data_IF_196611252050
#
_entry.id   IF_196611252050
#
_cell.length_a   1.000
_cell.length_b   1.000
_cell.length_c   1.000
_cell.angle_alpha   90.00
_cell.angle_beta   90.00
_cell.angle_gamma   90.00
#
_symmetry.space_group_name_H-M   'P 1'
#
loop_
_entity.id
_entity.type
_entity.pdbx_description
1 polymer ?
#
# COMPACT_ATOMS: atom_id res chain seq x y z
N UNK A 1 -7.25 -5.98 -5.50
CA UNK A 1 -7.39 -6.07 -3.69
C UNK A 1 -6.21 -6.83 -3.42
N UNK A 2 -5.63 -7.61 -4.59
CA UNK A 2 -4.68 -8.66 -4.05
C UNK A 2 -2.79 -7.93 -3.35
N UNK A 3 -3.03 -7.15 -4.50
CA UNK A 3 -1.81 -5.63 -4.18
C UNK A 3 -1.29 -5.30 -2.88
N UNK A 4 -2.55 -5.06 -2.12
CA UNK A 4 -2.53 -4.64 -0.74
C UNK A 4 -2.04 -5.86 0.29
N UNK A 5 -2.67 -7.09 0.33
CA UNK A 5 -1.78 -8.40 0.79
C UNK A 5 -0.75 -8.82 0.36
N UNK A 6 -0.39 -8.68 -0.64
CA UNK A 6 0.95 -9.09 -1.50
C UNK A 6 1.87 -8.29 -0.69
N UNK A 7 1.55 -6.62 -0.66
CA UNK A 7 2.68 -5.84 0.44
C UNK A 7 2.56 -6.06 1.60
N UNK A 8 1.50 -6.24 2.30
CA UNK A 8 1.71 -6.86 3.88
C UNK A 8 2.41 -8.04 3.98
N UNK A 9 1.87 -9.22 3.27
CA UNK A 9 2.77 -10.34 3.65
C UNK A 9 4.69 -9.91 2.75
N UNK A 10 4.74 -9.25 1.72
CA UNK A 10 5.86 -8.68 1.59
C UNK A 10 6.73 -7.91 2.68
N UNK A 11 5.67 -7.22 3.24
CA UNK A 11 6.74 -6.41 4.69
C UNK A 11 6.54 -7.14 5.97
N UNK A 12 6.68 -8.42 5.49
CA UNK A 12 6.74 -9.35 6.44
C UNK A 12 5.35 -9.67 7.60
N UNK A 13 4.15 -9.45 7.43
CA UNK A 13 2.80 -9.42 7.65
C UNK A 13 2.42 -8.29 8.69
N UNK A 14 0.93 -8.14 8.94
CA UNK A 14 0.41 -7.57 9.59
C UNK A 14 1.48 -6.58 11.15
N UNK A 15 1.72 -7.76 11.57
CA UNK A 15 2.30 -7.91 12.95
C UNK A 15 4.45 -7.47 12.89
N UNK A 16 4.55 -7.17 11.13
CA UNK A 16 5.84 -6.64 11.70
C UNK A 16 5.94 -4.88 11.02
N UNK A 17 4.41 -4.49 11.04
CA UNK A 17 4.02 -3.04 10.48
C UNK A 17 3.87 -2.45 12.03
N UNK A 18 4.53 -1.72 12.04
CA UNK A 18 4.20 -0.61 13.10
C UNK A 18 3.30 0.32 12.73
N UNK A 19 3.12 1.22 11.82
CA UNK A 19 2.84 2.25 11.20
C UNK A 19 2.78 2.74 9.45
N UNK A 20 1.90 3.12 9.18
CA UNK A 20 1.68 3.43 7.97
C UNK A 20 1.26 5.16 7.59
N UNK A 21 2.18 5.70 7.32
CA UNK A 21 2.12 6.86 6.37
C UNK A 21 2.29 7.41 5.13
N UNK A 22 0.65 7.59 4.14
CA UNK A 22 0.65 7.57 3.13
C UNK A 22 1.31 9.08 2.74
N UNK A 23 2.14 9.28 2.07
CA UNK A 23 2.71 10.82 1.39
C UNK A 23 1.90 10.57 -0.18
N UNK A 24 2.03 12.37 -0.63
CA UNK A 24 1.05 12.56 -1.78
C UNK A 24 1.34 11.45 -2.81
N UNK A 25 2.39 10.50 -3.46
CA UNK A 25 2.62 9.95 -3.91
C UNK A 25 3.12 8.48 -3.98
N UNK A 26 3.58 8.62 -2.05
CA UNK A 26 4.79 7.57 -1.48
C UNK A 26 4.16 7.57 -0.23
N UNK A 27 3.97 5.94 -0.26
CA UNK A 27 3.63 5.05 1.37
C UNK A 27 4.43 5.04 1.89
N UNK A 28 4.93 5.48 3.37
CA UNK A 28 5.73 5.15 4.23
C UNK A 28 5.42 4.56 5.38
N UNK A 29 6.05 2.84 5.45
CA UNK A 29 5.91 2.14 6.30
C UNK A 29 6.76 1.75 7.12
N UNK A 30 6.59 2.15 8.74
CA UNK A 30 7.58 1.50 9.39
C UNK A 30 7.50 0.56 9.93
N UNK A 31 8.32 -0.60 9.89
CA UNK A 31 8.79 -1.91 10.27
C UNK A 31 9.33 -1.91 11.33
N UNK A 32 9.11 -3.63 12.21
CA UNK A 32 9.91 -3.56 13.32
C UNK A 32 10.85 -4.29 12.69
N UNK A 33 11.26 -5.19 12.00
CA UNK A 33 12.53 -5.92 11.32
C UNK A 33 12.24 -6.13 9.78
N UNK A 34 13.46 -5.34 9.63
CA UNK A 34 13.59 -5.30 8.04
C UNK A 34 13.73 -6.48 7.59
N UNK A 35 14.36 -7.98 8.42
CA UNK A 35 14.92 -8.96 7.59
C UNK A 35 13.36 -9.78 7.17
N UNK A 36 12.11 -9.44 7.74
CA UNK A 36 11.09 -9.97 7.48
C UNK A 36 10.08 -9.45 5.99
N UNK A 37 11.03 -8.37 5.79
CA UNK A 37 10.63 -7.67 4.37
C UNK A 37 11.26 -8.41 3.06
N UNK A 38 10.27 -8.66 2.62
CA UNK A 38 10.59 -9.02 1.12
C UNK A 38 10.53 -8.18 0.05
N UNK A 39 12.01 -7.90 -0.54
CA UNK A 39 12.00 -6.42 -1.63
C UNK A 39 10.93 -7.01 -2.51
N UNK A 40 11.32 -8.35 -3.43
CA UNK A 40 10.71 -8.66 -4.88
C UNK A 40 9.34 -8.46 -4.44
N UNK A 41 8.45 -9.45 -3.14
CA UNK A 41 6.69 -9.05 -2.93
C UNK A 41 6.92 -7.46 -2.95
N UNK A 42 7.54 -6.18 -2.75
CA UNK A 42 7.17 -5.25 -2.67
C UNK A 42 7.41 -4.47 -4.11
N UNK A 43 7.86 -5.33 -5.03
CA UNK A 43 8.39 -4.33 -6.52
C UNK A 43 7.07 -5.12 -7.48
N UNK A 44 5.32 -4.66 -7.36
CA UNK A 44 4.78 -4.82 -7.72
C UNK A 44 4.29 -4.03 -9.47
N UNK A 45 3.94 -4.60 -10.32
CA UNK A 45 3.60 -3.59 -11.88
C UNK A 45 2.66 -2.04 -11.32
N UNK A 46 2.58 -2.05 -10.23
CA UNK A 46 1.61 -0.99 -9.40
C UNK A 46 2.68 0.33 -8.97
N UNK A 47 3.83 -0.56 -8.49
CA UNK A 47 4.91 -0.07 -7.18
C UNK A 47 5.91 0.22 -8.07
N UNK A 48 6.42 2.05 -8.62
CA UNK A 48 7.59 2.70 -9.93
C UNK A 48 8.81 2.11 -8.85
N UNK A 49 8.66 2.62 -7.82
CA UNK A 49 10.01 2.26 -6.57
C UNK A 49 9.74 1.94 -5.18
N UNK A 50 10.83 1.20 -4.93
CA UNK A 50 10.92 0.53 -3.73
C UNK A 50 12.24 1.53 -2.62
N UNK A 51 11.96 2.20 -1.93
CA UNK A 51 13.22 2.99 -0.78
C UNK A 51 13.34 2.66 0.34
N UNK A 52 14.47 1.74 0.97
CA UNK A 52 14.58 0.96 2.22
C UNK A 52 15.41 2.29 2.87
N UNK A 53 15.23 3.03 4.74
CA UNK A 53 15.92 3.65 5.15
C UNK A 53 15.69 3.53 6.67
N UNK A 54 16.74 2.57 6.68
CA UNK A 54 16.49 1.89 8.39
C UNK A 54 15.32 0.91 8.64
N UNK A 55 14.84 1.41 9.34
CA UNK A 55 13.36 0.66 9.93
C UNK A 55 12.31 1.18 9.12
N UNK A 56 12.29 2.27 8.15
CA UNK A 56 11.34 2.33 7.33
C UNK A 56 11.41 2.28 5.51
N UNK A 57 10.26 2.02 5.19
CA UNK A 57 10.29 1.41 3.89
C UNK A 57 9.51 2.36 3.06
N UNK A 58 9.71 2.67 2.17
CA UNK A 58 8.78 4.24 1.62
C UNK A 58 8.62 3.23 -0.20
N UNK A 59 7.45 2.83 -0.09
CA UNK A 59 6.52 2.74 -1.77
C UNK A 59 6.17 3.32 -2.77
N UNK A 60 6.96 3.69 -3.33
CA UNK A 60 6.15 5.20 -4.29
C UNK A 60 5.24 4.40 -5.73
N UNK A 61 3.96 4.27 -5.49
CA UNK A 61 3.06 3.58 -6.52
C UNK A 61 1.94 4.66 -6.99
N UNK A 62 2.73 6.44 -6.83
CA UNK A 62 2.00 7.40 -7.84
C UNK A 62 0.93 7.25 -7.54
N UNK A 63 0.25 7.56 -8.22
CA UNK A 63 -1.60 7.91 -8.17
C UNK A 63 -2.56 7.35 -7.48
N UNK A 64 -1.90 5.80 -7.61
CA UNK A 64 -2.23 4.47 -6.78
C UNK A 64 -1.90 4.16 -5.67
N UNK A 65 -1.26 5.45 -5.05
CA UNK A 65 -0.77 5.55 -3.52
C UNK A 65 -1.76 5.52 -2.75
N UNK A 66 -3.09 6.26 -2.95
CA UNK A 66 -3.64 6.19 -1.58
C UNK A 66 -4.89 5.57 -1.35
N UNK A 67 -5.36 4.25 -2.64
CA UNK A 67 -6.12 3.57 -2.66
C UNK A 67 -4.89 2.16 -2.29
N UNK A 68 -4.24 2.19 -2.65
CA UNK A 68 -3.40 1.08 -1.40
C UNK A 68 -3.27 1.20 -0.40
N UNK A 69 -2.54 2.63 -0.20
CA UNK A 69 -2.49 2.75 1.12
C UNK A 69 -3.74 2.24 2.54
N UNK A 70 -4.76 3.02 1.76
CA UNK A 70 -6.16 2.85 2.36
C UNK A 70 -6.42 1.35 2.10
N UNK A 71 -6.28 0.56 0.82
CA UNK A 71 -7.01 -0.96 1.24
C UNK A 71 -5.68 -1.56 2.51
N UNK A 72 -4.10 -1.37 2.10
CA UNK A 72 -3.65 -1.51 3.33
C UNK A 72 -3.77 -1.24 5.11
N UNK A 73 -4.58 -0.43 4.59
CA UNK A 73 -5.03 0.07 6.73
C UNK A 73 -6.04 -0.45 6.60
N UNK A 74 -7.06 -0.90 5.67
CA UNK A 74 -8.09 -1.47 5.86
C UNK A 74 -7.60 -3.04 5.93
N UNK A 75 -6.77 -4.04 5.92
CA UNK A 75 -6.46 -5.06 5.94
C UNK A 75 -5.76 -5.65 7.42
N UNK A 76 -4.80 -4.34 7.91
CA UNK A 76 -4.15 -3.87 9.49
C UNK A 76 -5.29 -3.64 10.26
N UNK A 77 -6.06 -2.11 9.94
CA UNK A 77 -6.82 -1.96 11.17
C UNK A 77 -8.45 -2.71 10.48
N UNK A 78 -8.72 -3.66 11.40
CA UNK A 78 -9.53 -4.46 11.44
C UNK A 78 -10.96 -3.33 11.09
N UNK A 79 -11.31 -2.37 10.62
CA UNK A 79 -12.38 -1.52 10.25
C UNK A 79 -13.02 -1.90 8.98
N UNK A 80 -14.04 -2.29 8.32
CA UNK A 80 -14.49 -2.16 6.71
C UNK A 80 -14.16 -0.89 6.21
N UNK A 81 -13.86 -0.65 5.68
CA UNK A 81 -13.68 0.43 4.50
C UNK A 81 -14.82 0.40 3.71
N UNK A 82 -15.86 0.46 3.75
CA UNK A 82 -16.94 0.57 2.74
C UNK A 82 -17.05 1.98 2.19
N UNK A 83 -16.37 2.24 1.12
CA UNK A 83 -16.42 3.38 0.14
C UNK A 83 -16.29 2.90 -0.99
N UNK A 84 -17.35 2.66 -2.14
CA UNK A 84 -17.69 3.49 -3.04
C UNK A 84 -16.78 4.35 -3.82
N UNK A 85 -16.02 3.83 -4.29
CA UNK A 85 -14.88 5.16 -5.90
C UNK A 85 -16.27 4.67 -7.08
N UNK A 86 -17.27 5.32 -7.72
CA UNK A 86 -17.96 5.34 -9.00
C UNK A 86 -17.26 4.90 -9.98
N UNK A 87 -18.32 5.09 -10.83
CA UNK A 87 -18.22 4.73 -12.38
C UNK A 87 -17.44 5.97 -12.78
N UNK A 88 -16.68 5.50 -13.79
CA UNK A 88 -15.87 6.01 -14.66
C UNK A 88 -16.89 6.42 -15.95
N UNK A 89 -17.46 8.15 -15.58
CA UNK A 89 -18.27 8.59 -16.44
C UNK A 89 -18.37 8.47 -18.02
N UNK A 90 -18.68 7.97 -19.10
CA UNK A 90 -19.43 8.77 -20.24
C UNK A 90 -20.53 7.84 -20.32
N UNK A 91 -21.46 8.80 -20.01
CA UNK A 91 -22.65 8.91 -20.64
C UNK A 91 -22.68 10.53 -21.59
N UNK A 92 -22.65 10.27 -22.88
CA UNK A 92 -23.05 11.50 -23.74
C UNK A 92 -24.15 10.93 -24.60
N UNK A 93 -25.26 11.69 -24.39
CA UNK A 93 -26.46 11.27 -24.97
C UNK A 93 -25.98 12.45 -26.77
N UNK A 94 -26.36 11.52 -27.58
CA UNK A 94 -27.18 12.15 -28.63
C UNK A 94 -27.65 11.31 -29.92
#
# INVERSE_FOLDING_TARGET
>A
METAQELIEALGGRENIVDIEPCLMRIRVEVRTQRAVAENGLRLPEILAVVRSGAYVQLVAGLKTEEIAADMKSLVANVPHGTRTGPVGESVSA
#
